data_IF_677876366023
#
_entry.id   IF_677876366023
#
_cell.length_a   1.000
_cell.length_b   1.000
_cell.length_c   1.000
_cell.angle_alpha   90.00
_cell.angle_beta   90.00
_cell.angle_gamma   90.00
#
_symmetry.space_group_name_H-M   'P 1'
#
loop_
_entity.id
_entity.type
_entity.pdbx_description
1 polymer ?
#
# COMPACT_ATOMS: atom_id res chain seq x y z
N UNK A 1 -21.72 6.18 -3.58
CA UNK A 1 -21.99 4.54 -4.74
C UNK A 1 -22.05 3.49 -3.40
N UNK A 2 -22.12 2.51 -3.94
CA UNK A 2 -22.14 1.04 -3.03
C UNK A 2 -20.83 0.83 -1.95
N UNK A 3 -19.73 0.74 -2.51
CA UNK A 3 -17.96 0.85 -2.50
C UNK A 3 -17.18 1.65 -2.18
N UNK A 4 -18.04 3.33 -2.01
CA UNK A 4 -17.20 4.15 -2.11
C UNK A 4 -16.66 4.22 -0.46
N UNK A 5 -17.02 3.21 0.46
CA UNK A 5 -16.80 3.15 1.10
C UNK A 5 -15.58 2.44 1.74
N UNK A 6 -14.90 1.53 0.60
CA UNK A 6 -13.43 0.73 0.14
C UNK A 6 -12.74 2.24 -0.11
N UNK A 7 -12.69 3.33 -0.99
CA UNK A 7 -12.11 4.38 -2.04
C UNK A 7 -11.87 4.99 -0.65
N UNK A 8 -12.99 5.42 0.51
CA UNK A 8 -12.52 6.52 1.42
C UNK A 8 -11.54 5.50 2.37
N UNK A 9 -11.93 4.26 2.99
CA UNK A 9 -10.89 3.47 4.15
C UNK A 9 -9.78 3.47 3.05
N UNK A 10 -9.33 3.18 1.61
CA UNK A 10 -8.22 3.30 1.40
C UNK A 10 -7.63 4.85 1.35
N UNK A 11 -7.95 5.85 1.07
CA UNK A 11 -7.91 6.94 1.08
C UNK A 11 -7.16 7.38 2.92
N UNK A 12 -7.96 7.07 3.67
CA UNK A 12 -7.73 7.24 5.27
C UNK A 12 -6.39 6.51 5.33
N UNK A 13 -6.17 5.05 5.05
CA UNK A 13 -4.83 4.07 5.28
C UNK A 13 -3.64 4.45 4.55
N UNK A 14 -4.09 5.23 3.33
CA UNK A 14 -2.80 5.76 2.80
C UNK A 14 -2.19 7.20 3.93
N UNK A 15 -3.15 7.95 3.83
CA UNK A 15 -2.46 9.39 5.15
C UNK A 15 -2.56 8.62 6.52
N UNK A 16 -2.72 7.58 7.15
CA UNK A 16 -2.08 7.05 8.47
C UNK A 16 -0.76 6.56 8.15
N UNK A 17 -0.68 5.95 6.87
CA UNK A 17 0.74 5.22 6.43
C UNK A 17 2.02 6.25 6.28
N UNK A 18 1.71 7.24 5.94
CA UNK A 18 2.38 8.22 5.68
C UNK A 18 2.46 9.00 7.10
N UNK A 19 1.41 9.32 7.90
CA UNK A 19 1.79 9.87 9.27
C UNK A 19 2.88 8.97 10.49
N UNK A 20 2.48 7.86 10.01
CA UNK A 20 3.34 6.98 10.59
C UNK A 20 4.83 6.93 10.50
N UNK A 21 5.21 6.88 8.75
CA UNK A 21 5.83 7.04 8.86
C UNK A 21 7.03 8.60 8.56
N UNK A 22 6.24 9.72 9.07
CA UNK A 22 6.78 10.75 9.30
C UNK A 22 7.23 10.78 10.86
N UNK A 23 6.86 10.06 11.53
CA UNK A 23 7.46 10.19 13.27
C UNK A 23 8.55 9.08 13.02
N UNK A 24 9.58 9.06 11.84
CA UNK A 24 11.03 8.43 12.01
C UNK A 24 11.76 9.93 11.09
N UNK A 25 13.23 9.24 11.65
CA UNK A 25 14.25 9.92 11.14
C UNK A 25 14.94 9.15 10.15
N UNK A 26 16.06 9.33 9.29
CA UNK A 26 16.36 8.56 8.62
C UNK A 26 17.58 8.01 9.21
N UNK A 27 18.29 8.12 10.35
CA UNK A 27 19.15 7.22 11.16
C UNK A 27 18.09 6.73 12.25
N UNK A 28 16.62 6.24 12.16
CA UNK A 28 15.68 5.23 12.70
C UNK A 28 15.44 4.13 11.91
N UNK A 29 15.84 4.20 10.65
CA UNK A 29 15.37 3.55 9.26
C UNK A 29 15.40 1.94 9.25
N UNK A 30 17.01 2.01 9.69
CA UNK A 30 17.86 0.64 10.08
C UNK A 30 17.76 0.21 11.54
N UNK A 31 17.33 0.87 12.79
CA UNK A 31 17.25 0.13 13.83
C UNK A 31 15.91 -0.87 13.99
N UNK A 32 16.24 -2.41 14.74
CA UNK A 32 15.09 -3.18 14.74
C UNK A 32 14.89 -3.03 15.99
N UNK A 33 13.72 -3.46 16.40
CA UNK A 33 13.11 -3.61 18.02
C UNK A 33 13.92 -4.29 18.64
N UNK A 34 14.06 -5.77 17.97
CA UNK A 34 14.71 -6.20 18.79
C UNK A 34 16.35 -6.52 17.90
N UNK A 35 17.35 -6.07 18.48
CA UNK A 35 18.27 -5.81 17.55
C UNK A 35 18.87 -7.27 16.90
N UNK A 36 18.83 -8.26 17.69
CA UNK A 36 19.26 -9.97 17.51
C UNK A 36 18.30 -10.55 16.53
N UNK A 37 17.01 -10.44 16.69
CA UNK A 37 15.43 -11.04 16.10
C UNK A 37 15.60 -10.43 14.82
N UNK A 38 16.19 -11.25 13.53
CA UNK A 38 16.06 -10.95 12.71
C UNK A 38 14.55 -11.73 11.94
N UNK A 39 14.09 -11.86 12.81
CA UNK A 39 12.25 -11.69 12.25
C UNK A 39 11.48 -10.42 12.29
N UNK A 40 11.56 -9.43 12.98
CA UNK A 40 11.01 -8.36 13.34
C UNK A 40 11.86 -7.24 12.19
N UNK A 41 10.66 -7.01 11.73
CA UNK A 41 11.42 -6.03 10.26
C UNK A 41 11.67 -4.53 11.08
N UNK A 42 12.71 -3.77 10.51
CA UNK A 42 13.13 -2.30 10.34
C UNK A 42 12.24 -1.52 9.69
N UNK A 43 12.08 -0.47 9.71
CA UNK A 43 11.22 0.90 9.41
C UNK A 43 11.46 0.72 7.64
N UNK A 44 12.50 0.89 7.58
CA UNK A 44 13.24 0.92 6.50
C UNK A 44 12.28 -0.54 5.38
N UNK A 45 12.74 -1.58 5.81
CA UNK A 45 11.86 -2.87 5.37
C UNK A 45 10.16 -2.75 5.31
N UNK A 46 9.87 -2.19 6.11
CA UNK A 46 8.00 -1.98 6.33
C UNK A 46 8.04 -1.03 5.63
N UNK A 47 8.93 -0.39 4.83
CA UNK A 47 8.78 1.27 3.62
C UNK A 47 8.55 0.55 2.47
N UNK A 48 9.83 -0.34 2.08
CA UNK A 48 10.46 -1.19 0.85
C UNK A 48 9.01 -2.03 0.90
N UNK A 49 8.43 -2.99 1.28
CA UNK A 49 7.55 -4.08 1.43
C UNK A 49 6.41 -3.50 1.12
N UNK A 50 5.70 -2.22 2.43
CA UNK A 50 4.18 -1.62 1.74
C UNK A 50 4.25 -1.09 0.24
N UNK A 51 5.65 -0.46 -0.22
CA UNK A 51 5.62 0.21 -1.44
C UNK A 51 5.24 -0.98 -2.49
N UNK A 52 6.17 -2.03 -2.59
CA UNK A 52 6.36 -3.33 -3.55
C UNK A 52 5.34 -4.22 -3.46
N UNK A 53 4.54 -4.01 -2.57
CA UNK A 53 3.61 -5.03 -2.07
C UNK A 53 2.13 -4.42 -2.83
N UNK A 54 2.08 -3.11 -2.73
CA UNK A 54 0.74 -2.64 -2.78
C UNK A 54 0.72 -2.36 -4.11
N UNK A 55 1.80 -2.02 -4.90
CA UNK A 55 2.47 -1.75 -6.42
C UNK A 55 2.04 -3.44 -6.96
N UNK A 56 2.51 -4.63 -6.31
CA UNK A 56 2.08 -5.25 -7.15
C UNK A 56 0.72 -6.21 -6.85
N UNK A 57 0.31 -5.62 -6.02
CA UNK A 57 -1.44 -6.10 -6.38
C UNK A 57 -2.31 -5.09 -6.76
N UNK A 58 -2.27 -3.67 -7.13
CA UNK A 58 -2.40 -2.71 -7.98
C UNK A 58 -2.43 -3.61 -9.40
N UNK A 59 -0.98 -3.48 -9.60
CA UNK A 59 -0.83 -3.90 -10.85
C UNK A 59 -1.59 -5.45 -11.07
N UNK A 60 -1.55 -6.40 -10.59
CA UNK A 60 -1.96 -7.87 -11.16
C UNK A 60 -3.04 -7.72 -10.57
N UNK A 61 -3.76 -7.33 -9.67
CA UNK A 61 -5.14 -7.55 -8.99
C UNK A 61 -6.43 -6.71 -9.09
N UNK A 62 -6.05 -5.50 -9.47
CA UNK A 62 -6.81 -3.95 -9.83
C UNK A 62 -6.73 -3.70 -11.04
N UNK A 63 -5.64 -4.40 -11.76
CA UNK A 63 -5.25 -3.81 -13.18
C UNK A 63 -4.81 -2.42 -13.31
N UNK A 64 -4.25 -1.75 -12.11
CA UNK A 64 -4.43 -0.49 -11.99
C UNK A 64 -2.39 -0.51 -11.92
N UNK A 65 -2.15 0.38 -13.20
CA UNK A 65 -0.98 0.73 -13.04
C UNK A 65 -0.61 2.21 -13.23
N UNK A 66 0.41 2.93 -12.11
CA UNK A 66 0.76 4.11 -11.60
C UNK A 66 1.78 4.92 -12.86
N UNK A 67 2.41 3.79 -13.58
CA UNK A 67 3.52 4.21 -14.50
C UNK A 67 4.86 4.47 -13.81
N UNK A 68 5.36 3.94 -12.65
CA UNK A 68 6.55 4.31 -11.83
C UNK A 68 7.10 3.53 -11.21
N UNK A 69 8.03 3.77 -10.94
CA UNK A 69 8.79 2.40 -9.88
C UNK A 69 7.94 2.65 -8.99
N UNK A 70 7.90 1.52 -7.37
CA UNK A 70 7.44 1.27 -6.80
C UNK A 70 8.41 2.12 -5.57
N UNK A 71 9.83 1.51 -5.75
CA UNK A 71 10.21 2.13 -4.59
C UNK A 71 10.83 3.32 -5.16
N UNK A 72 11.84 4.59 -4.14
CA UNK A 72 12.35 5.92 -4.43
C UNK A 72 13.76 5.35 -5.35
N UNK A 73 14.25 6.48 -5.96
CA UNK A 73 15.80 6.47 -6.35
C UNK A 73 16.62 6.33 -5.41
N UNK A 74 16.34 6.88 -4.27
CA UNK A 74 16.62 6.90 -2.88
C UNK A 74 16.22 6.37 -1.49
N UNK A 75 16.89 5.40 -0.75
CA UNK A 75 16.53 4.97 0.03
C UNK A 75 16.60 5.85 1.76
N UNK A 76 15.51 7.26 1.46
CA UNK A 76 15.34 8.50 2.55
C UNK A 76 14.27 8.24 3.00
N UNK A 77 13.95 8.48 3.84
CA UNK A 77 12.66 8.45 4.59
C UNK A 77 11.35 9.56 4.00
N UNK A 78 12.05 10.62 3.61
CA UNK A 78 11.46 11.83 2.86
C UNK A 78 11.14 11.31 1.52
N UNK A 79 12.01 10.59 0.57
CA UNK A 79 11.62 9.94 -0.67
C UNK A 79 11.05 9.08 -0.75
N UNK A 80 10.52 7.92 0.06
CA UNK A 80 10.03 6.94 0.73
C UNK A 80 7.87 7.59 0.79
N UNK A 81 8.22 8.56 1.18
CA UNK A 81 6.98 9.52 1.63
C UNK A 81 6.82 9.82 0.52
N UNK A 82 7.56 10.70 -0.52
CA UNK A 82 7.37 11.09 -1.51
C UNK A 82 6.25 10.44 -2.70
N UNK A 83 7.39 8.99 -2.58
CA UNK A 83 7.31 8.00 -4.02
C UNK A 83 5.84 6.94 -3.78
N UNK A 84 5.81 7.15 -2.07
CA UNK A 84 4.18 6.30 -1.63
C UNK A 84 3.22 7.29 -1.72
N UNK A 85 2.76 8.54 -1.33
CA UNK A 85 2.10 9.50 -1.50
C UNK A 85 1.44 10.03 -2.96
N UNK A 86 2.85 9.82 -3.86
CA UNK A 86 2.72 10.17 -4.99
C UNK A 86 1.87 8.62 -5.69
N UNK A 87 2.15 7.98 -5.87
CA UNK A 87 1.73 6.30 -6.58
C UNK A 87 0.74 6.28 -5.77
N UNK A 88 0.33 6.44 -4.57
CA UNK A 88 -1.06 5.92 -3.95
C UNK A 88 -1.68 6.69 -4.12
N UNK A 89 -1.67 8.19 -4.47
CA UNK A 89 -2.85 9.22 -4.69
C UNK A 89 -3.28 8.60 -6.07
N UNK A 90 -2.32 8.68 -7.49
CA UNK A 90 -2.65 7.96 -8.25
C UNK A 90 -3.99 6.84 -8.32
N UNK A 91 -3.34 5.88 -7.37
CA UNK A 91 -4.43 4.72 -7.07
C UNK A 91 -5.56 5.06 -6.96
N UNK A 92 -5.79 6.23 -5.69
CA UNK A 92 -7.17 6.75 -5.38
C UNK A 92 -7.68 7.51 -6.52
N UNK A 93 -7.49 8.22 -7.12
CA UNK A 93 -7.93 9.06 -8.61
C UNK A 93 -8.27 7.90 -9.44
N UNK A 94 -8.13 7.07 -9.56
CA UNK A 94 -8.74 6.10 -10.33
C UNK A 94 -9.44 4.70 -9.96
N UNK A 95 -9.35 4.81 -8.74
CA UNK A 95 -10.33 4.10 -7.92
C UNK A 95 -11.64 4.86 -7.32
N UNK A 96 -11.52 6.42 -7.62
CA UNK A 96 -13.30 6.73 -7.52
C UNK A 96 -13.91 6.54 -8.81
N UNK A 97 -12.88 6.70 -10.26
CA UNK A 97 -13.95 6.63 -11.02
C UNK A 97 -14.12 5.06 -11.61
N UNK A 98 -14.30 3.93 -10.36
CA UNK A 98 -14.75 2.66 -10.86
C UNK A 98 -15.96 2.77 -10.21
N UNK A 99 -17.07 1.80 -11.55
CA UNK A 99 -18.44 1.31 -11.11
C UNK A 99 -18.75 -0.05 -10.35
N UNK A 100 -19.91 -0.54 -10.14
CA UNK A 100 -20.38 -1.41 -9.67
C UNK A 100 -19.29 -2.78 -10.17
N UNK A 101 -19.84 -3.11 -11.81
CA UNK A 101 -19.37 -4.10 -12.24
C UNK A 101 -17.51 -4.28 -12.31
N UNK A 102 -17.07 -3.45 -12.51
CA UNK A 102 -15.64 -3.26 -12.01
C UNK A 102 -15.47 -3.91 -10.68
N UNK A 103 -15.66 -3.34 -9.52
CA UNK A 103 -15.43 -3.63 -8.29
C UNK A 103 -16.26 -5.43 -8.38
N UNK A 104 -17.03 -5.84 -8.71
CA UNK A 104 -17.94 -6.83 -8.49
C UNK A 104 -17.24 -8.34 -9.49
N UNK A 105 -15.90 -7.57 -10.06
CA UNK A 105 -15.70 -8.44 -10.83
C UNK A 105 -14.62 -9.62 -10.07
N UNK A 106 -14.63 -10.99 -10.45
CA UNK A 106 -13.83 -11.76 -9.87
C UNK A 106 -12.56 -11.58 -10.69
N UNK A 107 -11.60 -11.64 -10.19
CA UNK A 107 -9.90 -12.12 -10.17
C UNK A 107 -8.82 -12.43 -9.10
N UNK A 108 -7.96 -13.28 -10.06
CA UNK A 108 -7.24 -13.72 -9.69
C UNK A 108 -6.51 -13.40 -8.25
N UNK A 109 -6.40 -14.41 -7.05
CA UNK A 109 -5.99 -13.63 -5.70
C UNK A 109 -5.25 -14.93 -5.25
N UNK A 110 -3.73 -15.51 -6.26
CA UNK A 110 -2.93 -16.56 -5.61
C UNK A 110 -3.87 -17.71 -6.17
N UNK A 111 -3.90 -18.30 -5.73
CA UNK A 111 -5.04 -19.79 -5.85
C UNK A 111 -5.97 -19.42 -5.90
N UNK A 112 -6.46 -18.66 -5.69
CA UNK A 112 -8.41 -18.64 -5.65
C UNK A 112 -8.81 -17.49 -6.50
N UNK A 113 -10.15 -17.00 -6.85
CA UNK A 113 -10.69 -16.64 -7.11
C UNK A 113 -11.23 -15.70 -6.25
N UNK A 114 -11.68 -14.09 -6.40
CA UNK A 114 -12.24 -13.26 -5.55
C UNK A 114 -12.15 -11.93 -6.03
N UNK A 115 -13.50 -11.47 -5.64
CA UNK A 115 -13.98 -10.03 -6.01
C UNK A 115 -13.34 -9.20 -5.45
N UNK A 116 -12.96 -8.06 -6.18
CA UNK A 116 -12.19 -6.78 -6.19
C UNK A 116 -12.54 -6.07 -4.88
N UNK A 117 -13.63 -5.94 -4.12
CA UNK A 117 -14.21 -5.68 -2.99
C UNK A 117 -13.34 -6.40 -2.09
N UNK A 118 -13.61 -8.11 -2.11
CA UNK A 118 -12.58 -8.74 -1.03
C UNK A 118 -11.62 -8.10 -1.05
N UNK A 119 -10.68 -8.36 -1.95
CA UNK A 119 -8.93 -8.24 -2.37
C UNK A 119 -8.91 -6.95 -2.07
N UNK A 120 -9.74 -5.46 -1.87
CA UNK A 120 -9.71 -4.30 -1.34
C UNK A 120 -9.88 -4.68 -0.04
N UNK A 121 -10.70 -5.20 1.11
CA UNK A 121 -10.82 -5.58 1.94
C UNK A 121 -9.69 -6.12 2.66
N UNK A 122 -8.92 -7.20 1.88
CA UNK A 122 -7.70 -7.50 2.25
C UNK A 122 -6.45 -6.85 2.06
N UNK A 123 -6.42 -5.52 1.05
CA UNK A 123 -5.24 -4.79 0.62
C UNK A 123 -5.66 -3.88 1.84
N UNK A 124 -6.36 -3.11 2.37
CA UNK A 124 -6.51 -2.29 3.25
C UNK A 124 -6.26 -3.08 4.82
N UNK A 125 -6.44 -3.87 5.34
CA UNK A 125 -6.47 -4.64 6.69
C UNK A 125 -4.62 -5.58 6.27
N UNK A 126 -4.06 -5.67 5.43
CA UNK A 126 -2.56 -5.81 4.89
C UNK A 126 -1.76 -4.40 5.28
N UNK A 127 -1.89 -3.33 5.13
CA UNK A 127 -1.98 -2.16 4.69
C UNK A 127 -1.53 -1.46 6.39
N UNK A 128 -2.47 -2.13 7.29
CA UNK A 128 -3.47 -1.57 8.45
C UNK A 128 -1.86 -2.55 9.28
N UNK A 129 -1.90 -3.85 9.12
CA UNK A 129 -0.86 -4.67 9.66
C UNK A 129 0.09 -4.25 9.60
N UNK A 130 0.80 -4.07 8.52
CA UNK A 130 2.45 -3.40 8.50
C UNK A 130 2.67 -1.94 8.52
N UNK A 131 1.59 -1.01 8.94
CA UNK A 131 1.77 0.08 9.89
C UNK A 131 1.75 -0.06 11.20
N UNK A 132 1.32 -0.62 11.55
CA UNK A 132 0.74 -0.88 12.80
C UNK A 132 1.87 -2.14 14.19
#
# INVERSE_FOLDING_TARGET
MEYDFLVETYDTERIKTLSVWSMFTDDDLLIRPQPLDKRDRNPLEHMVHQCMSEDKWFCTMFGIDVGAPPLPGKETRLEFIKRYAEDSGKRLEILIGKDRDWWEQEVSFFEAERKRTWVMVRRIAHTAQHRG
#
